data_IF_039162726473
#
_entry.id   IF_039162726473
#
_cell.length_a   1.000
_cell.length_b   1.000
_cell.length_c   1.000
_cell.angle_alpha   90.00
_cell.angle_beta   90.00
_cell.angle_gamma   90.00
#
_symmetry.space_group_name_H-M   'P 1'
#
loop_
_entity.id
_entity.type
_entity.pdbx_description
1 polymer ?
#
# COMPACT_ATOMS: atom_id res chain seq x y z
N UNK A 1 20.13 17.40 21.25
CA UNK A 1 19.39 16.45 20.66
C UNK A 1 19.53 14.69 20.49
N UNK A 2 19.52 13.69 21.28
CA UNK A 2 19.85 12.80 21.14
C UNK A 2 18.99 11.85 19.90
N UNK A 3 19.77 10.99 19.70
CA UNK A 3 19.54 10.37 18.04
C UNK A 3 18.45 9.51 18.21
N UNK A 4 16.78 9.30 18.34
CA UNK A 4 16.24 8.61 18.71
C UNK A 4 16.69 6.90 18.17
N UNK A 5 17.05 6.31 16.96
CA UNK A 5 17.91 5.44 16.75
C UNK A 5 18.66 4.36 17.32
N UNK A 6 19.72 5.33 18.20
CA UNK A 6 20.30 5.02 19.05
C UNK A 6 20.17 5.22 20.15
N UNK A 7 19.18 5.60 20.80
CA UNK A 7 17.90 5.28 22.38
C UNK A 7 17.52 4.01 22.35
N UNK A 8 16.96 3.77 20.49
CA UNK A 8 16.10 1.93 20.75
C UNK A 8 17.39 1.18 20.55
N UNK A 9 18.89 1.45 20.05
CA UNK A 9 19.55 0.49 19.74
C UNK A 9 19.43 -0.03 18.51
N UNK A 10 18.47 0.69 17.49
CA UNK A 10 18.56 0.03 16.17
C UNK A 10 19.03 0.99 15.11
N UNK A 11 19.43 0.13 14.37
CA UNK A 11 19.95 0.84 12.90
C UNK A 11 18.82 2.22 12.26
N UNK A 12 19.56 3.23 11.62
CA UNK A 12 18.27 4.03 11.20
C UNK A 12 17.75 3.47 9.83
N UNK A 13 18.29 2.30 9.01
CA UNK A 13 17.19 1.52 7.92
C UNK A 13 16.50 0.16 8.71
N UNK A 14 16.13 0.45 9.88
CA UNK A 14 15.54 -0.57 10.66
C UNK A 14 14.21 -0.77 10.42
N UNK A 15 13.69 -1.98 10.10
CA UNK A 15 12.04 -2.14 9.75
C UNK A 15 11.22 -2.00 11.07
N UNK A 16 10.06 -2.01 10.90
CA UNK A 16 8.93 -1.28 11.70
C UNK A 16 8.94 -2.35 12.85
N UNK A 17 9.10 -3.57 12.11
CA UNK A 17 9.20 -4.86 13.04
C UNK A 17 10.37 -5.04 14.30
N UNK A 18 11.39 -4.79 13.61
CA UNK A 18 12.54 -4.60 14.41
C UNK A 18 12.85 -2.97 15.68
N UNK A 19 11.92 -2.18 14.94
CA UNK A 19 11.66 -0.76 15.85
C UNK A 19 10.87 -1.35 16.82
N UNK A 20 9.74 -1.84 16.45
CA UNK A 20 8.57 -2.33 17.82
C UNK A 20 9.55 -3.57 18.87
N UNK A 21 10.35 -4.59 18.16
CA UNK A 21 10.66 -5.55 18.87
C UNK A 21 11.55 -5.10 19.89
N UNK A 22 12.21 -4.17 19.46
CA UNK A 22 13.30 -2.84 20.72
C UNK A 22 12.76 -2.14 21.39
N UNK A 23 11.51 -1.96 20.95
CA UNK A 23 11.03 -0.82 21.81
C UNK A 23 10.39 -1.97 23.57
N UNK A 24 9.84 -3.03 22.74
CA UNK A 24 9.33 -4.12 23.53
C UNK A 24 10.25 -4.73 24.56
N UNK A 25 11.28 -4.57 24.00
CA UNK A 25 12.43 -5.43 24.66
C UNK A 25 12.97 -4.58 25.58
N UNK A 26 12.83 -3.65 25.13
CA UNK A 26 13.90 -2.08 26.37
C UNK A 26 12.65 -1.79 27.11
N UNK A 27 11.57 -1.94 27.28
CA UNK A 27 10.24 -1.50 28.29
C UNK A 27 10.28 -3.05 29.08
N UNK A 28 10.30 -3.69 28.54
CA UNK A 28 10.85 -5.24 29.40
C UNK A 28 11.46 -5.04 30.55
N UNK A 29 12.71 -4.79 29.62
CA UNK A 29 14.04 -4.76 30.67
C UNK A 29 13.96 -3.33 31.98
N UNK A 30 13.26 -2.34 31.47
CA UNK A 30 13.62 -1.20 32.32
C UNK A 30 11.80 -0.87 32.90
N UNK A 31 11.17 -2.59 33.16
CA UNK A 31 10.09 -2.21 33.66
C UNK A 31 9.65 -1.45 35.33
N UNK A 32 9.54 -0.21 35.32
CA UNK A 32 9.52 0.05 36.98
C UNK A 32 10.23 1.20 36.96
N UNK A 33 11.36 1.94 35.75
CA UNK A 33 11.69 2.99 36.10
C UNK A 33 11.47 4.39 34.91
N UNK A 34 10.43 4.55 35.34
CA UNK A 34 9.43 5.68 35.03
C UNK A 34 10.47 6.56 33.82
N UNK A 35 11.05 7.33 34.25
CA UNK A 35 11.90 8.41 33.30
C UNK A 35 12.64 7.45 31.90
N UNK A 36 13.55 6.35 31.86
CA UNK A 36 14.23 5.57 30.79
C UNK A 36 12.71 4.98 30.09
N UNK A 37 11.45 5.07 30.91
CA UNK A 37 10.17 3.91 29.67
C UNK A 37 9.78 5.17 29.06
N UNK A 38 9.67 6.51 29.77
CA UNK A 38 9.08 7.58 28.89
C UNK A 38 10.30 7.97 27.85
N UNK A 39 11.68 7.77 27.70
CA UNK A 39 12.24 8.05 26.94
C UNK A 39 12.24 7.06 25.60
N UNK A 40 12.21 5.82 26.09
CA UNK A 40 12.00 4.92 25.02
C UNK A 40 10.77 5.38 24.26
N UNK A 41 9.58 5.37 24.78
CA UNK A 41 8.38 5.97 24.05
C UNK A 41 8.13 7.12 23.43
N UNK A 42 9.21 8.39 23.91
CA UNK A 42 9.76 9.20 23.24
C UNK A 42 10.11 9.37 21.75
N UNK A 43 11.56 8.25 21.58
CA UNK A 43 12.17 7.82 20.99
C UNK A 43 11.18 7.14 19.51
N UNK A 44 10.41 6.36 20.47
CA UNK A 44 9.78 5.56 19.52
C UNK A 44 8.79 6.03 18.44
N UNK A 45 8.04 7.16 19.15
CA UNK A 45 7.15 8.27 19.08
C UNK A 45 7.44 8.90 17.80
N UNK A 46 8.68 9.70 18.06
CA UNK A 46 9.70 10.19 16.88
C UNK A 46 10.08 9.72 15.81
N UNK A 47 9.98 8.13 15.88
CA UNK A 47 10.67 7.71 14.56
C UNK A 47 9.16 7.48 13.65
N UNK A 48 8.29 6.78 14.67
CA UNK A 48 6.98 6.53 14.04
C UNK A 48 6.83 7.93 13.21
N UNK A 49 6.36 8.95 13.73
CA UNK A 49 6.09 10.45 13.53
C UNK A 49 6.42 10.75 12.53
N UNK A 50 7.82 10.77 11.78
CA UNK A 50 8.99 11.02 10.99
C UNK A 50 8.34 10.27 9.72
N UNK A 51 8.08 8.78 10.11
CA UNK A 51 7.98 7.70 9.00
C UNK A 51 6.39 7.90 8.46
N UNK A 52 5.58 8.59 9.30
CA UNK A 52 4.15 9.24 9.18
C UNK A 52 4.14 10.48 8.04
N UNK A 53 5.14 10.98 8.40
CA UNK A 53 5.22 12.54 7.93
C UNK A 53 5.83 12.66 6.42
N UNK A 54 6.82 11.64 6.44
CA UNK A 54 7.61 10.91 4.88
C UNK A 54 6.25 10.31 3.84
N UNK A 55 5.54 9.72 4.31
CA UNK A 55 4.29 9.00 3.70
C UNK A 55 3.71 9.96 3.13
N UNK A 56 2.96 10.84 4.10
CA UNK A 56 1.95 12.28 3.76
C UNK A 56 2.89 13.04 2.74
N UNK A 57 4.09 13.45 3.23
CA UNK A 57 5.04 14.22 1.97
C UNK A 57 4.94 13.60 0.61
N UNK A 58 5.51 11.80 0.48
CA UNK A 58 5.25 11.47 -0.61
C UNK A 58 4.10 10.95 -1.39
N UNK A 59 2.64 10.67 -0.38
CA UNK A 59 1.53 11.23 -1.15
C UNK A 59 1.21 12.33 -1.57
N UNK A 60 1.19 13.41 -1.13
CA UNK A 60 1.10 14.92 -1.65
C UNK A 60 1.96 15.18 -2.98
N UNK A 61 2.89 14.38 -3.20
CA UNK A 61 4.39 14.48 -4.23
C UNK A 61 3.41 13.75 -5.24
N UNK A 62 2.81 12.82 -4.88
CA UNK A 62 2.48 11.63 -5.94
C UNK A 62 0.93 12.84 -6.71
N UNK A 63 0.31 13.02 -5.89
CA UNK A 63 -1.07 13.26 -6.08
C UNK A 63 -0.66 14.61 -7.04
N UNK A 64 0.41 16.00 -6.96
CA UNK A 64 0.30 16.83 -7.23
C UNK A 64 1.05 16.70 -8.60
N UNK A 65 1.46 15.92 -8.77
CA UNK A 65 2.65 15.41 -9.88
C UNK A 65 1.76 14.84 -10.95
N UNK A 66 0.48 13.91 -10.16
CA UNK A 66 0.07 13.19 -11.31
C UNK A 66 -1.18 14.16 -11.76
N UNK A 67 -1.70 14.95 -10.79
CA UNK A 67 -2.50 16.73 -11.36
C UNK A 67 -1.78 17.54 -12.52
N UNK A 68 -0.16 17.69 -12.06
CA UNK A 68 0.62 18.62 -13.19
C UNK A 68 0.44 17.94 -14.50
N UNK A 69 0.65 16.48 -14.62
CA UNK A 69 0.51 15.22 -15.33
C UNK A 69 -0.75 15.72 -16.54
N UNK A 70 -1.78 15.38 -15.44
CA UNK A 70 -2.77 15.45 -16.18
C UNK A 70 -3.01 17.01 -16.75
N UNK A 71 -2.98 18.38 -16.53
CA UNK A 71 -3.29 19.22 -16.35
C UNK A 71 -2.09 19.74 -17.85
N UNK A 72 -0.51 19.16 -17.93
CA UNK A 72 0.11 19.41 -18.50
C UNK A 72 0.05 18.48 -20.19
N UNK A 73 -0.91 17.48 -19.84
CA UNK A 73 -0.92 16.35 -21.04
C UNK A 73 -1.59 16.80 -21.97
N UNK A 74 -1.38 16.16 -23.17
CA UNK A 74 -1.72 16.77 -24.29
C UNK A 74 -3.16 16.20 -24.61
N UNK A 75 -3.88 17.19 -25.51
CA UNK A 75 -5.75 17.29 -25.95
C UNK A 75 -6.10 16.13 -25.79
N UNK A 76 -5.43 14.95 -26.53
CA UNK A 76 -5.90 13.87 -26.45
C UNK A 76 -5.69 12.55 -25.44
N UNK A 77 -4.92 13.04 -24.31
CA UNK A 77 -4.78 12.24 -22.73
C UNK A 77 -6.39 12.69 -22.61
N UNK A 78 -7.05 14.08 -22.22
CA UNK A 78 -7.81 14.56 -21.37
C UNK A 78 -9.31 14.01 -21.90
N UNK A 79 -9.03 13.95 -23.57
CA UNK A 79 -10.03 13.52 -24.21
C UNK A 79 -10.24 12.27 -23.55
N UNK A 80 -9.33 11.28 -23.37
CA UNK A 80 -9.53 9.74 -23.24
C UNK A 80 -10.14 10.08 -21.34
N UNK A 81 -9.42 10.46 -20.75
CA UNK A 81 -9.81 10.20 -19.33
C UNK A 81 -11.35 10.92 -19.41
N UNK A 82 -12.16 12.34 -20.01
CA UNK A 82 -13.03 12.39 -19.92
C UNK A 82 -14.23 11.37 -20.78
N UNK A 83 -13.45 10.64 -21.47
CA UNK A 83 -14.65 9.37 -22.48
C UNK A 83 -14.14 8.62 -20.82
N UNK A 84 -13.36 7.53 -20.76
CA UNK A 84 -13.57 7.13 -19.12
C UNK A 84 -14.30 7.57 -17.81
N UNK A 85 -14.70 9.06 -17.92
CA UNK A 85 -15.27 9.84 -17.00
C UNK A 85 -16.65 9.57 -16.79
N UNK A 86 -17.33 10.09 -18.16
CA UNK A 86 -18.15 9.22 -19.16
C UNK A 86 -19.40 8.12 -19.10
N UNK A 87 -17.97 7.36 -19.41
CA UNK A 87 -18.25 5.86 -19.40
C UNK A 87 -18.71 5.46 -18.22
N UNK A 88 -20.24 4.88 -17.96
CA UNK A 88 -20.53 4.46 -16.47
C UNK A 88 -19.58 2.92 -16.32
N UNK A 89 -18.87 3.14 -15.25
CA UNK A 89 -17.70 2.33 -14.70
C UNK A 89 -18.91 1.13 -14.45
N UNK A 90 -19.59 1.46 -13.63
CA UNK A 90 -20.94 0.23 -13.29
C UNK A 90 -21.13 -0.77 -14.56
N UNK A 91 -21.03 -0.56 -15.35
CA UNK A 91 -21.77 -1.51 -16.69
C UNK A 91 -20.58 -1.60 -17.04
N UNK A 92 -19.46 -1.17 -17.01
CA UNK A 92 -18.09 -1.69 -17.87
C UNK A 92 -17.29 -2.89 -16.68
N UNK A 93 -17.49 -2.52 -15.40
CA UNK A 93 -17.49 -3.17 -14.30
C UNK A 93 -18.11 -4.62 -13.79
N UNK A 94 -19.07 -4.79 -14.11
CA UNK A 94 -20.37 -5.68 -13.91
C UNK A 94 -20.33 -6.74 -15.23
N UNK A 95 -19.97 -5.92 -16.19
CA UNK A 95 -19.60 -7.10 -17.24
C UNK A 95 -18.46 -7.43 -17.56
N UNK A 96 -17.32 -6.89 -16.91
CA UNK A 96 -15.78 -7.50 -16.72
C UNK A 96 -15.91 -8.45 -15.54
N UNK A 97 -16.53 -8.26 -14.51
CA UNK A 97 -16.67 -9.35 -13.30
C UNK A 97 -17.50 -10.27 -13.85
N UNK A 98 -18.59 -10.38 -14.74
CA UNK A 98 -18.91 -11.88 -15.50
C UNK A 98 -17.86 -12.39 -16.49
N UNK A 99 -17.56 -11.62 -16.96
CA UNK A 99 -16.43 -12.62 -18.02
C UNK A 99 -15.66 -12.68 -16.83
N UNK A 100 -14.56 -12.32 -16.15
CA UNK A 100 -14.21 -13.29 -15.53
C UNK A 100 -14.12 -14.22 -14.70
N UNK A 101 -16.05 -14.16 -13.97
CA UNK A 101 -16.20 -15.04 -13.36
C UNK A 101 -16.80 -15.98 -14.14
N UNK A 102 -17.05 -16.11 -15.37
CA UNK A 102 -17.36 -17.23 -16.40
C UNK A 102 -16.54 -17.49 -17.01
N UNK A 103 -14.75 -16.98 -17.15
CA UNK A 103 -13.46 -17.43 -17.47
C UNK A 103 -13.08 -18.03 -16.26
N UNK A 104 -13.11 -17.82 -15.32
CA UNK A 104 -12.51 -18.80 -14.47
C UNK A 104 -13.62 -19.94 -13.83
N UNK A 105 -14.64 -20.03 -13.55
CA UNK A 105 -15.94 -20.88 -13.81
C UNK A 105 -15.32 -21.95 -14.74
N UNK A 106 -14.90 -21.60 -16.06
CA UNK A 106 -15.21 -22.27 -17.40
C UNK A 106 -13.61 -22.93 -17.30
N UNK A 107 -12.80 -22.53 -16.83
CA UNK A 107 -11.60 -23.60 -16.31
C UNK A 107 -11.50 -24.23 -15.32
N UNK A 108 -12.27 -23.98 -14.02
CA UNK A 108 -12.72 -25.12 -12.85
C UNK A 108 -13.36 -26.70 -13.85
N UNK A 109 -14.55 -26.33 -14.51
CA UNK A 109 -15.06 -27.02 -15.09
C UNK A 109 -14.99 -28.16 -16.32
N UNK A 110 -13.83 -27.14 -17.03
CA UNK A 110 -13.26 -27.71 -18.15
C UNK A 110 -11.94 -28.45 -17.37
N UNK A 111 -11.59 -28.70 -16.22
CA UNK A 111 -10.74 -29.93 -15.68
C UNK A 111 -11.20 -31.14 -15.30
N UNK A 112 -13.02 -31.16 -15.51
CA UNK A 112 -13.96 -32.19 -15.39
C UNK A 112 -14.41 -32.68 -16.46
N UNK A 113 -14.95 -31.76 -17.61
CA UNK A 113 -15.49 -32.08 -18.71
C UNK A 113 -14.80 -32.29 -19.89
N UNK A 114 -14.18 -33.84 -20.38
CA UNK A 114 -12.98 -33.91 -21.53
C UNK A 114 -13.11 -33.10 -22.48
N UNK A 115 -12.23 -32.35 -23.42
CA UNK A 115 -12.18 -31.25 -24.25
C UNK A 115 -13.44 -31.41 -25.14
N UNK A 116 -13.76 -30.49 -25.72
CA UNK A 116 -14.85 -30.20 -26.30
C UNK A 116 -14.90 -30.00 -27.61
N UNK A 117 -13.46 -29.65 -27.81
CA UNK A 117 -12.85 -29.49 -29.50
C UNK A 117 -12.96 -30.58 -30.12
N UNK A 118 -13.20 -32.06 -29.26
CA UNK A 118 -12.91 -33.75 -30.14
C UNK A 118 -14.23 -34.15 -30.79
N UNK A 119 -15.22 -32.98 -30.76
CA UNK A 119 -16.52 -33.34 -31.37
C UNK A 119 -17.07 -32.38 -32.89
N UNK A 120 -16.04 -32.30 -33.25
CA UNK A 120 -16.76 -31.72 -34.82
C UNK A 120 -15.41 -31.98 -35.87
N UNK A 121 -15.76 -33.88 -35.80
CA UNK A 121 -14.97 -34.19 -36.85
C UNK A 121 -16.78 -35.11 -37.88
#
# INVERSE_FOLDING_TARGET
MRDPYKLLGVDRDASEEEIRGARNFLIQQYAGHEPSEEAIESSYEKIIMKSYQQLKKTKINLKTRLKKQVEESPSWVKALLGYFEVLSIDIISRRLFFLAFIAGWSIATSAENGSVFQLAI
#
